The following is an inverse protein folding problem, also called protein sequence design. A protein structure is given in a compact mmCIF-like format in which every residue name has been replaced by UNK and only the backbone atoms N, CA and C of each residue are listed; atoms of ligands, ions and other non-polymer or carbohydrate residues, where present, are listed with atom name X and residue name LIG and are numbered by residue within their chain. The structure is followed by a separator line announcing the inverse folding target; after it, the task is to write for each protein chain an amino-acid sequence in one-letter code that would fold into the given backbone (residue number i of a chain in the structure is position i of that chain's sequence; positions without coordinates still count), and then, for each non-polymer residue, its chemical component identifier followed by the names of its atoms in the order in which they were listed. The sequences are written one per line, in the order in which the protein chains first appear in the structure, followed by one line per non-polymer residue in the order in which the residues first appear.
data_IF_762216701197
#
_entry.id   IF_762216701197
#
_cell.length_a   1.000
_cell.length_b   1.000
_cell.length_c   1.000
_cell.angle_alpha   90.00
_cell.angle_beta   90.00
_cell.angle_gamma   90.00
#
_symmetry.space_group_name_H-M   'P 1'
#
loop_
_entity.id
_entity.type
_entity.pdbx_description
1 polymer ?
#
# COMPACT_ATOMS: atom_id res chain seq x y z
N UNK A 1 -4.86 -11.94 9.96
CA UNK A 1 -4.01 -10.93 9.35
C UNK A 1 -2.45 -11.98 9.58
N UNK A 2 -1.80 -11.93 8.68
CA UNK A 2 -0.20 -12.81 9.00
C UNK A 2 0.18 -12.80 7.58
N UNK A 3 1.77 -12.70 8.84
CA UNK A 3 3.19 -12.45 7.59
C UNK A 3 3.49 -13.40 6.51
N UNK A 4 4.17 -12.82 5.03
CA UNK A 4 3.95 -13.58 3.99
C UNK A 4 4.83 -15.13 4.46
N UNK A 5 5.27 -15.43 5.36
CA UNK A 5 5.67 -16.71 5.96
C UNK A 5 5.27 -17.48 6.94
N UNK A 6 3.67 -17.13 7.22
CA UNK A 6 2.79 -17.43 7.84
C UNK A 6 2.45 -16.95 9.50
N UNK A 7 3.76 -16.26 10.03
CA UNK A 7 3.58 -16.03 10.95
C UNK A 7 2.97 -14.54 11.78
N UNK A 8 2.18 -14.37 12.39
CA UNK A 8 1.53 -13.54 13.48
C UNK A 8 2.15 -12.09 13.01
N UNK A 9 1.60 -11.19 12.72
CA UNK A 9 2.48 -9.86 12.57
C UNK A 9 2.92 -9.03 14.02
N UNK A 10 4.08 -9.18 13.87
CA UNK A 10 4.72 -8.15 15.08
C UNK A 10 4.56 -6.95 14.67
N UNK A 11 4.29 -6.56 16.24
CA UNK A 11 4.31 -5.00 16.68
C UNK A 11 5.00 -5.06 17.96
N UNK A 12 6.40 -3.91 17.49
CA UNK A 12 6.46 -3.66 19.05
C UNK A 12 5.84 -2.57 19.95
N UNK A 13 5.62 -2.42 20.56
CA UNK A 13 5.14 -1.72 21.47
C UNK A 13 5.86 0.13 21.66
N UNK A 14 6.57 0.26 21.53
CA UNK A 14 7.32 1.77 21.38
C UNK A 14 6.90 2.22 19.80
N UNK A 15 6.43 1.71 18.70
CA UNK A 15 6.33 2.33 17.36
C UNK A 15 5.57 1.97 16.68
N UNK A 16 4.49 3.10 15.94
CA UNK A 16 3.05 2.46 14.95
C UNK A 16 3.54 1.64 13.89
N UNK A 17 3.01 1.08 13.53
CA UNK A 17 3.31 0.35 12.42
C UNK A 17 2.81 0.74 11.11
N UNK A 18 3.27 1.35 9.96
CA UNK A 18 3.10 2.45 9.46
C UNK A 18 2.43 1.10 7.97
N UNK A 19 1.84 1.09 7.84
CA UNK A 19 1.57 0.00 6.31
C UNK A 19 1.42 0.64 5.11
N UNK A 20 1.78 -0.14 4.07
CA UNK A 20 1.34 0.49 2.88
C UNK A 20 0.86 -0.43 1.89
N UNK A 21 -0.05 -0.16 1.56
CA UNK A 21 -1.15 -1.28 0.37
C UNK A 21 -0.68 -1.38 -0.95
N UNK A 22 -0.10 -2.54 -1.55
CA UNK A 22 0.42 -2.67 -2.71
C UNK A 22 -0.57 -3.67 -3.25
N UNK A 23 -0.67 -3.84 -4.77
CA UNK A 23 -1.37 -4.26 -5.53
C UNK A 23 -1.30 -3.64 -6.93
N UNK A 24 -2.51 -4.83 -8.03
CA UNK A 24 -2.76 -3.88 -9.78
C UNK A 24 -3.56 -3.12 -9.59
N UNK A 25 -3.21 -2.47 -10.18
CA UNK A 25 -4.03 -1.18 -10.33
C UNK A 25 -4.36 -1.28 -11.91
N UNK A 26 -3.69 -1.27 -12.90
CA UNK A 26 -3.75 -1.03 -14.57
C UNK A 26 -4.30 -1.95 -14.89
N UNK A 27 -5.39 -2.01 -15.81
CA UNK A 27 -6.06 -3.49 -16.15
C UNK A 27 -6.98 -3.75 -15.15
N UNK A 28 -7.06 -3.65 -13.77
CA UNK A 28 -7.80 -4.28 -12.65
C UNK A 28 -9.22 -3.31 -12.53
N UNK A 29 -10.61 -3.90 -12.82
CA UNK A 29 -11.67 -2.90 -13.32
C UNK A 29 -12.18 -2.48 -11.68
N UNK A 30 -11.93 -3.43 -10.53
CA UNK A 30 -12.03 -3.01 -9.45
C UNK A 30 -11.26 -2.80 -8.66
N UNK A 31 -10.30 -2.30 -8.42
CA UNK A 31 -9.28 -2.13 -7.86
C UNK A 31 -9.00 -1.64 -6.74
N UNK A 32 -10.29 -0.07 -6.71
CA UNK A 32 -10.35 0.31 -5.57
C UNK A 32 -11.20 -0.04 -4.26
N UNK A 33 -12.20 -1.11 -5.23
CA UNK A 33 -12.84 -1.58 -3.88
C UNK A 33 -11.72 -2.68 -3.34
N UNK A 34 -11.22 -3.28 -4.08
CA UNK A 34 -10.11 -3.96 -3.25
C UNK A 34 -9.54 -3.41 -2.38
N UNK A 35 -8.65 -2.57 -2.74
CA UNK A 35 -7.94 -1.85 -2.22
C UNK A 35 -8.75 -1.21 -0.40
N UNK A 36 -9.77 -0.84 -0.63
CA UNK A 36 -10.62 -0.10 -0.12
C UNK A 36 -10.96 -1.45 0.77
N UNK A 37 -11.60 -2.39 1.08
CA UNK A 37 -11.56 -3.85 1.52
C UNK A 37 -10.38 -4.03 2.74
N UNK A 38 -9.03 -4.41 1.92
CA UNK A 38 -7.77 -4.75 2.41
C UNK A 38 -7.79 -3.66 3.89
N UNK A 39 -7.95 -2.27 3.61
CA UNK A 39 -7.89 -1.01 4.59
C UNK A 39 -8.85 -1.31 5.37
N UNK A 40 -10.13 -2.08 5.38
CA UNK A 40 -10.85 -1.69 6.35
C UNK A 40 -10.95 -3.42 7.04
N UNK A 41 -10.34 -4.20 6.48
CA UNK A 41 -9.83 -5.76 7.15
C UNK A 41 -8.79 -5.38 8.17
N UNK A 42 -7.71 -4.68 8.04
CA UNK A 42 -6.97 -3.83 8.39
C UNK A 42 -7.03 -3.51 9.37
N UNK A 43 -7.87 -2.84 9.71
CA UNK A 43 -8.31 -2.24 10.46
C UNK A 43 -9.41 -2.53 11.81
N UNK A 44 -10.18 -4.03 11.33
CA UNK A 44 -10.54 -4.71 12.28
C UNK A 44 -9.32 -5.50 12.90
N UNK A 45 -8.07 -6.26 12.79
CA UNK A 45 -7.89 -6.87 12.85
C UNK A 45 -6.13 -6.22 13.55
N UNK A 46 -6.01 -5.16 13.50
CA UNK A 46 -4.79 -5.17 14.22
C UNK A 46 -5.07 -4.55 15.57
N UNK A 47 -4.51 -4.70 16.52
CA UNK A 47 -4.29 -4.62 17.85
C UNK A 47 -3.57 -3.44 18.71
N UNK A 48 -2.86 -3.06 17.35
CA UNK A 48 -1.47 -1.88 17.88
C UNK A 48 -1.89 -0.74 17.25
N UNK A 49 -1.11 0.32 17.79
CA UNK A 49 -1.30 1.99 16.47
C UNK A 49 -0.73 1.37 15.29
N UNK A 50 -1.25 2.19 14.84
CA UNK A 50 -0.82 1.94 12.78
C UNK A 50 -1.36 2.96 12.12
N UNK A 51 -0.80 3.36 10.97
CA UNK A 51 -0.85 4.28 10.00
C UNK A 51 -1.44 3.52 8.26
N UNK A 52 -2.38 3.13 7.81
CA UNK A 52 -2.36 2.76 6.68
C UNK A 52 -2.31 3.82 5.66
N UNK A 53 -1.49 3.97 4.43
CA UNK A 53 -1.02 4.63 3.50
C UNK A 53 -1.56 3.58 1.94
N UNK A 54 -2.80 4.18 1.59
CA UNK A 54 -4.00 3.64 0.58
C UNK A 54 -3.86 4.33 -0.90
N UNK A 55 -3.32 3.79 -1.55
CA UNK A 55 -2.89 4.31 -2.77
C UNK A 55 -4.41 5.04 -3.58
N UNK A 56 -5.07 4.77 -3.03
CA UNK A 56 -6.55 5.19 -3.69
C UNK A 56 -7.02 6.85 -2.78
N UNK A 57 -6.20 6.66 -1.79
CA UNK A 57 -6.17 8.19 -1.08
C UNK A 57 -5.00 9.06 -1.80
N UNK A 58 -3.80 8.02 -1.85
CA UNK A 58 -2.91 9.30 -2.10
C UNK A 58 -3.37 9.23 -3.66
N UNK A 59 -3.75 8.58 -4.41
CA UNK A 59 -3.95 9.05 -5.86
C UNK A 59 -4.90 10.49 -5.76
N UNK A 60 -6.13 10.14 -4.61
CA UNK A 60 -6.92 11.25 -4.43
C UNK A 60 -5.89 12.76 -4.37
N UNK A 61 -5.37 12.58 -3.48
CA UNK A 61 -4.82 13.62 -2.76
C UNK A 61 -3.30 14.75 -3.81
N UNK A 62 -2.70 13.52 -4.56
CA UNK A 62 -2.01 13.81 -5.74
C UNK A 62 -2.90 14.65 -6.76
N UNK A 63 -4.48 14.11 -6.90
CA UNK A 63 -4.66 14.89 -8.34
C UNK A 63 -5.23 15.98 -8.08
N UNK A 64 -5.73 16.34 -6.31
CA UNK A 64 -6.00 17.57 -5.92
C UNK A 64 -5.21 18.49 -6.05
N UNK A 65 -4.64 17.84 -5.46
CA UNK A 65 -2.95 19.04 -5.78
C UNK A 65 -2.40 19.40 -7.48
N UNK A 66 -2.29 18.71 -8.25
CA UNK A 66 -1.60 18.58 -9.33
C UNK A 66 -2.76 19.60 -9.91
N UNK A 67 -4.40 19.58 -9.61
CA UNK A 67 -5.59 20.47 -10.59
C UNK A 67 -5.24 21.72 -10.02
N UNK A 68 -4.48 21.93 -8.64
CA UNK A 68 -4.90 23.36 -7.81
C UNK A 68 -3.27 24.51 -8.46
N UNK A 69 -2.28 23.35 -8.18
CA UNK A 69 -0.69 23.95 -8.42
C UNK A 69 -0.38 23.95 -9.78
N UNK A 70 -0.81 22.63 -10.24
CA UNK A 70 -0.19 22.41 -11.64
C UNK A 70 -0.92 22.62 -12.68
N UNK A 71 -2.17 22.19 -12.77
CA UNK A 71 -3.59 22.65 -13.57
C UNK A 71 -3.46 21.37 -14.97
N UNK A 72 -2.81 20.41 -14.04
CA UNK A 72 -3.37 18.72 -15.15
C UNK A 72 -3.10 17.81 -14.46
N UNK A 73 -3.62 16.66 -15.03
CA UNK A 73 -3.60 15.58 -13.97
C UNK A 73 -2.07 14.71 -13.94
N UNK A 74 -1.92 14.48 -12.54
CA UNK A 74 -0.60 13.41 -12.64
C UNK A 74 -0.56 12.41 -13.75
N UNK A 75 0.75 12.15 -14.60
CA UNK A 75 0.86 10.99 -15.15
C UNK A 75 1.26 9.66 -14.28
N UNK A 76 1.31 8.85 -14.86
CA UNK A 76 1.80 7.37 -14.09
C UNK A 76 3.28 7.86 -13.48
N UNK A 77 4.32 8.69 -14.02
CA UNK A 77 5.25 8.56 -13.47
C UNK A 77 5.02 9.42 -12.51
N UNK A 78 4.35 10.38 -11.90
CA UNK A 78 3.99 11.35 -11.05
C UNK A 78 3.55 10.23 -9.59
N UNK A 79 2.09 9.17 -10.20
CA UNK A 79 2.03 8.51 -9.24
C UNK A 79 2.86 7.68 -8.94
N UNK A 80 4.24 7.03 -9.54
CA UNK A 80 4.50 5.97 -9.25
C UNK A 80 5.49 6.79 -8.05
N UNK A 81 6.16 7.79 -8.30
CA UNK A 81 7.55 8.70 -7.39
C UNK A 81 6.48 8.96 -5.92
N UNK A 82 4.95 9.21 -6.26
CA UNK A 82 4.76 9.57 -4.57
C UNK A 82 3.94 8.23 -4.22
N UNK A 83 3.44 7.16 -4.47
CA UNK A 83 3.72 5.65 -4.24
C UNK A 83 4.93 5.08 -3.32
N UNK A 84 5.70 5.50 -4.04
CA UNK A 84 7.54 4.78 -3.90
C UNK A 84 8.19 5.79 -2.51
N UNK A 85 7.92 6.98 -2.54
CA UNK A 85 7.85 7.95 -1.43
C UNK A 85 7.62 7.41 -0.05
N UNK A 86 6.30 7.26 -0.24
CA UNK A 86 4.99 7.08 0.53
C UNK A 86 5.51 5.67 1.20
N UNK A 87 6.00 5.09 0.30
CA UNK A 87 6.41 3.56 0.45
C UNK A 87 7.40 3.36 1.45
N UNK A 88 8.50 4.21 1.18
CA UNK A 88 9.38 4.21 1.87
C UNK A 88 9.79 5.15 3.06
N UNK A 89 8.82 5.40 3.70
CA UNK A 89 8.75 6.04 4.94
C UNK A 89 7.72 4.85 5.86
N UNK A 90 7.14 3.66 5.35
CA UNK A 90 6.47 2.55 6.23
C UNK A 90 7.72 1.71 6.70
N UNK A 91 7.17 0.73 7.35
CA UNK A 91 7.74 -0.71 7.84
C UNK A 91 7.10 -1.55 7.58
N UNK A 92 5.91 -1.42 6.97
CA UNK A 92 5.07 -2.50 6.44
C UNK A 92 4.86 -2.30 5.33
N UNK A 93 4.31 -3.56 4.32
CA UNK A 93 3.93 -3.47 2.76
C UNK A 93 2.75 -4.50 2.83
N UNK A 94 1.52 -4.36 2.74
CA UNK A 94 0.39 -5.55 2.70
C UNK A 94 0.09 -5.70 1.18
N UNK A 95 0.42 -6.77 0.76
CA UNK A 95 -0.02 -7.18 -1.25
C UNK A 95 -1.21 -8.39 -1.07
N UNK A 96 -1.78 -7.40 -2.08
CA UNK A 96 -2.65 -8.33 -2.33
C UNK A 96 -3.00 -8.58 -3.31
N UNK A 97 -4.11 -9.70 -3.51
CA UNK A 97 -3.88 -10.75 -4.21
C UNK A 97 -3.63 -10.38 -6.22
N UNK A 98 -2.86 -11.32 -6.45
CA UNK A 98 -2.64 -11.10 -8.16
C UNK A 98 -1.10 -9.73 -8.11
N UNK A 99 -0.81 -9.29 -7.05
CA UNK A 99 0.77 -8.71 -7.22
C UNK A 99 1.42 -8.79 -8.50
N UNK A 100 1.64 -9.85 -8.53
CA UNK A 100 2.38 -10.48 -9.03
C UNK A 100 2.29 -10.25 -10.59
N UNK A 101 1.27 -9.82 -10.99
CA UNK A 101 0.98 -9.45 -12.64
C UNK A 101 1.11 -8.02 -12.86
N UNK A 102 1.50 -7.19 -11.67
CA UNK A 102 1.25 -6.03 -11.54
C UNK A 102 2.59 -5.35 -11.63
N UNK A 103 3.72 -4.72 -12.71
CA UNK A 103 4.19 -4.16 -13.05
C UNK A 103 5.05 -3.18 -11.61
N UNK A 104 4.09 -2.18 -11.41
CA UNK A 104 4.25 -1.45 -9.74
C UNK A 104 4.32 -2.50 -8.59
N UNK A 105 3.47 -2.71 -8.36
CA UNK A 105 3.27 -3.82 -7.46
C UNK A 105 4.80 -4.84 -7.11
N UNK A 106 5.40 -5.25 -8.22
CA UNK A 106 6.19 -6.11 -8.19
C UNK A 106 7.34 -5.04 -7.66
N UNK A 107 7.89 -3.87 -7.84
CA UNK A 107 8.33 -2.90 -8.28
C UNK A 107 8.74 -2.25 -6.63
N UNK A 108 7.09 -2.20 -5.75
CA UNK A 108 7.04 -1.66 -4.39
C UNK A 108 7.34 -3.03 -3.47
N UNK A 109 7.22 -4.19 -3.76
CA UNK A 109 7.36 -5.50 -3.42
C UNK A 109 9.09 -5.44 -3.42
N UNK A 110 10.05 -5.13 -4.52
CA UNK A 110 11.45 -5.20 -3.73
C UNK A 110 12.03 -4.65 -3.31
N UNK A 111 11.18 -3.32 -3.20
CA UNK A 111 11.70 -1.89 -2.87
C UNK A 111 11.61 -1.99 -1.00
N UNK A 112 10.45 -3.16 -0.91
CA UNK A 112 9.86 -2.90 0.64
C UNK A 112 11.06 -4.11 1.20
N UNK A 113 11.14 -5.24 0.28
CA UNK A 113 12.65 -6.41 0.69
C UNK A 113 13.77 -5.53 0.87
N UNK A 114 14.18 -4.64 0.44
CA UNK A 114 15.33 -3.69 0.00
C UNK A 114 15.71 -3.18 1.22
N UNK A 115 14.40 -2.77 1.67
CA UNK A 115 14.52 -1.76 2.80
C UNK A 115 14.21 -2.71 4.35
N UNK A 116 13.39 -4.14 3.95
CA UNK A 116 13.73 -4.89 5.66
C UNK A 116 12.34 -4.85 5.73
N UNK A 117 11.35 -4.37 4.93
CA UNK A 117 10.40 -4.15 5.96
C UNK A 117 9.38 -5.06 6.07
N UNK A 118 8.66 -5.52 7.02
CA UNK A 118 7.61 -6.78 7.45
C UNK A 118 6.44 -6.66 5.85
N UNK A 119 6.20 -7.78 5.31
CA UNK A 119 5.56 -7.98 4.81
C UNK A 119 4.19 -9.18 4.96
N UNK A 120 3.53 -8.40 4.43
CA UNK A 120 1.97 -9.08 5.04
C UNK A 120 0.91 -9.25 3.45
N UNK A 121 0.16 -10.36 3.84
CA UNK A 121 -0.11 -11.00 2.71
C UNK A 121 -1.90 -10.72 2.65
N UNK A 122 -2.47 -10.25 1.81
CA UNK A 122 -4.06 -9.86 2.13
C UNK A 122 -4.62 -10.74 1.29
N UNK A 123 -5.66 -11.22 1.99
CA UNK A 123 -6.44 -12.43 1.12
C UNK A 123 -7.98 -11.81 1.91
N UNK A 124 -9.02 -11.62 0.87
CA UNK A 124 -10.45 -12.08 0.97
C UNK A 124 -11.01 -13.09 1.19
N UNK A 125 -12.06 -12.77 2.52
CA UNK A 125 -12.28 -13.80 3.22
C UNK A 125 -13.84 -14.48 2.18
#
# INVERSE_FOLDING_TARGET
MILSNGEPIKCTHSEPLAIYISGGITGVKNWKDIFMAAEQDLILHLHARFFIFNPVKIAKDLERSFKVNIGRMPSYTDYMREDIKILAMCNAICMLPGWKRSKGARLEYRIAKILNMQILEWQPN
#
